data_IF_603799972856
#
_entry.id   IF_603799972856
#
_cell.length_a   1.000
_cell.length_b   1.000
_cell.length_c   1.000
_cell.angle_alpha   90.00
_cell.angle_beta   90.00
_cell.angle_gamma   90.00
#
_symmetry.space_group_name_H-M   'P 1'
#
loop_
_entity.id
_entity.type
_entity.pdbx_description
1 polymer ?
#
# COMPACT_ATOMS: atom_id res chain seq x y z
N UNK A 1 45.26 -9.96 27.39
CA UNK A 1 45.95 -8.54 27.09
C UNK A 1 45.32 -7.39 26.49
N UNK A 2 44.95 -6.27 27.29
CA UNK A 2 45.62 -5.48 27.68
C UNK A 2 46.23 -4.53 26.43
N UNK A 3 46.10 -3.21 26.46
CA UNK A 3 46.17 -2.04 27.38
C UNK A 3 45.31 -1.20 26.39
N UNK A 4 44.73 0.15 26.80
CA UNK A 4 44.47 1.29 26.15
C UNK A 4 46.20 2.06 25.45
N UNK A 5 45.72 3.34 25.27
CA UNK A 5 46.30 4.39 24.69
C UNK A 5 45.48 5.49 23.87
N UNK A 6 45.15 6.75 24.77
CA UNK A 6 44.29 7.49 24.33
C UNK A 6 44.82 9.04 23.87
N UNK A 7 43.92 9.65 23.09
CA UNK A 7 43.59 10.92 22.95
C UNK A 7 44.87 11.38 21.88
N UNK A 8 44.63 12.72 21.61
CA UNK A 8 43.92 13.83 21.04
C UNK A 8 44.12 14.39 19.96
N UNK A 9 43.08 14.48 19.28
CA UNK A 9 43.15 16.24 18.82
C UNK A 9 41.94 16.91 18.03
N UNK A 10 41.09 17.81 18.61
CA UNK A 10 40.06 18.36 18.23
C UNK A 10 40.06 18.65 16.52
N UNK A 11 38.31 18.91 16.38
CA UNK A 11 37.83 19.68 15.48
C UNK A 11 38.26 20.67 14.42
N UNK A 12 38.45 20.69 13.66
CA UNK A 12 37.86 21.97 12.34
C UNK A 12 36.94 21.70 11.50
N UNK A 13 35.43 22.06 11.53
CA UNK A 13 34.89 22.54 9.81
C UNK A 13 35.63 23.10 9.09
N UNK A 14 36.15 22.97 8.03
CA UNK A 14 36.11 24.01 6.72
C UNK A 14 35.09 22.78 5.82
N UNK A 15 34.26 23.88 4.76
CA UNK A 15 33.19 23.76 4.32
C UNK A 15 33.46 24.82 3.32
N UNK A 16 32.89 24.26 2.13
CA UNK A 16 33.11 25.01 0.64
C UNK A 16 33.90 25.75 0.03
N UNK A 17 33.94 25.18 -1.29
CA UNK A 17 34.36 25.85 -2.58
C UNK A 17 35.34 26.11 -3.11
N UNK A 18 34.90 26.17 -4.87
CA UNK A 18 35.43 27.31 -5.89
C UNK A 18 36.42 26.24 -6.33
N UNK A 19 36.60 25.67 -7.78
CA UNK A 19 36.61 26.12 -9.17
C UNK A 19 37.77 25.63 -9.81
N UNK A 20 37.99 25.31 -10.77
CA UNK A 20 37.29 25.44 -11.92
C UNK A 20 37.26 24.66 -13.37
N UNK A 21 36.45 23.97 -14.23
CA UNK A 21 36.76 23.14 -15.69
C UNK A 21 37.15 24.09 -16.43
N UNK A 22 37.91 24.36 -16.96
CA UNK A 22 38.83 25.01 -18.55
C UNK A 22 38.33 23.81 -19.19
N UNK A 23 37.58 24.12 -20.69
CA UNK A 23 37.37 22.90 -21.79
C UNK A 23 38.05 23.75 -22.77
N UNK A 24 39.52 23.22 -23.17
CA UNK A 24 39.92 23.55 -24.61
C UNK A 24 39.26 22.38 -25.81
N UNK A 25 38.90 23.48 -26.71
CA UNK A 25 38.16 22.30 -27.86
C UNK A 25 39.36 22.65 -28.71
N UNK A 26 39.94 21.57 -29.44
CA UNK A 26 40.59 21.51 -30.75
C UNK A 26 41.11 20.27 -30.79
N UNK A 27 39.98 19.40 -32.15
CA UNK A 27 40.37 18.73 -32.95
C UNK A 27 40.88 17.24 -31.90
N UNK A 28 39.82 16.61 -31.72
CA UNK A 28 39.87 14.76 -32.55
C UNK A 28 40.30 14.20 -31.25
N UNK A 29 40.50 14.52 -29.86
CA UNK A 29 40.92 13.83 -28.68
C UNK A 29 40.48 14.64 -27.19
N UNK A 30 39.91 13.69 -26.89
CA UNK A 30 39.57 14.30 -25.32
C UNK A 30 40.47 13.60 -24.27
N UNK A 31 41.11 14.67 -24.13
CA UNK A 31 42.10 14.27 -22.49
C UNK A 31 41.56 15.19 -21.38
N UNK A 32 41.61 14.30 -20.68
CA UNK A 32 41.31 15.01 -19.27
C UNK A 32 42.63 14.92 -17.86
N UNK A 33 43.13 16.13 -17.52
CA UNK A 33 44.14 16.35 -16.95
C UNK A 33 43.88 16.81 -15.61
N UNK A 34 43.67 16.15 -14.48
CA UNK A 34 43.70 17.19 -13.39
C UNK A 34 44.48 17.40 -12.29
N UNK A 35 45.26 18.53 -11.42
CA UNK A 35 45.80 18.63 -10.79
C UNK A 35 45.59 19.08 -9.53
N UNK A 36 45.90 18.09 -8.57
CA UNK A 36 45.67 18.24 -7.37
C UNK A 36 46.82 19.11 -6.83
N UNK A 37 46.93 20.18 -6.17
CA UNK A 37 47.49 21.29 -5.53
C UNK A 37 47.48 20.94 -3.87
N UNK A 38 48.55 20.23 -3.32
CA UNK A 38 48.25 19.73 -1.43
C UNK A 38 49.51 20.87 -1.30
N UNK A 39 49.38 21.20 0.01
CA UNK A 39 50.37 22.83 0.58
C UNK A 39 49.93 21.94 1.80
N UNK A 40 51.34 21.45 2.47
CA UNK A 40 52.09 20.58 3.43
C UNK A 40 52.16 21.50 4.24
N UNK A 41 52.66 21.96 5.06
CA UNK A 41 52.82 23.17 6.29
C UNK A 41 53.75 22.36 7.07
N UNK A 42 55.49 22.86 6.80
CA UNK A 42 56.38 22.42 7.86
C UNK A 42 57.57 23.33 7.68
N UNK A 43 57.93 23.84 9.02
CA UNK A 43 58.50 25.24 9.55
C UNK A 43 59.86 25.16 8.95
N UNK A 44 60.83 26.42 8.82
CA UNK A 44 62.11 26.58 8.77
C UNK A 44 62.93 25.61 8.98
N UNK A 45 63.87 25.85 7.98
CA UNK A 45 65.46 25.96 7.76
C UNK A 45 65.87 26.10 6.33
N UNK A 46 67.04 26.34 6.46
CA UNK A 46 67.76 27.71 5.53
C UNK A 46 67.99 27.52 4.20
N UNK A 47 67.76 28.85 3.11
CA UNK A 47 68.38 28.56 2.09
C UNK A 47 70.04 28.42 2.11
N UNK A 48 70.68 28.01 0.76
CA UNK A 48 71.40 28.66 0.01
C UNK A 48 71.19 29.28 -1.24
N UNK A 49 71.67 30.41 -1.55
CA UNK A 49 71.17 30.78 -3.05
C UNK A 49 72.07 30.32 -4.09
N UNK A 50 71.32 29.96 -5.04
CA UNK A 50 72.72 30.63 -6.30
C UNK A 50 71.77 30.62 -7.43
N UNK A 51 71.63 31.60 -8.05
CA UNK A 51 70.88 31.52 -10.07
C UNK A 51 71.63 30.65 -10.59
N UNK A 52 70.84 30.30 -11.23
CA UNK A 52 71.02 30.22 -13.33
C UNK A 52 70.71 29.39 -13.93
N UNK A 53 70.07 29.97 -15.08
CA UNK A 53 69.01 29.76 -15.71
C UNK A 53 69.92 28.36 -17.30
N UNK A 54 69.63 27.72 -17.33
CA UNK A 54 69.11 27.19 -18.98
C UNK A 54 69.27 26.13 -19.73
N UNK A 55 67.62 25.53 -20.12
CA UNK A 55 67.41 24.75 -21.42
C UNK A 55 67.99 23.59 -22.03
N UNK A 56 67.23 23.11 -22.32
CA UNK A 56 67.82 22.03 -24.15
C UNK A 56 68.44 20.68 -23.79
N UNK A 57 67.65 19.76 -23.71
CA UNK A 57 67.53 19.17 -25.04
C UNK A 57 67.19 17.27 -24.50
N UNK A 58 66.03 16.87 -25.20
CA UNK A 58 65.81 15.79 -26.41
C UNK A 58 66.63 14.49 -25.60
N UNK A 59 64.77 13.38 -25.50
CA UNK A 59 65.05 12.25 -26.34
C UNK A 59 63.83 11.59 -26.66
N UNK A 60 63.96 11.28 -28.02
CA UNK A 60 62.59 10.29 -28.67
C UNK A 60 62.34 9.10 -27.76
N UNK A 61 60.88 8.52 -27.49
CA UNK A 61 60.18 7.11 -27.19
C UNK A 61 60.00 7.08 -28.53
N UNK A 62 59.95 5.50 -28.28
CA UNK A 62 59.48 4.54 -29.44
C UNK A 62 58.13 3.99 -29.12
N UNK A 63 57.43 4.42 -30.28
CA UNK A 63 55.55 3.63 -30.54
C UNK A 63 55.96 2.38 -29.72
N UNK A 64 55.35 2.08 -28.58
CA UNK A 64 54.59 0.78 -28.67
C UNK A 64 53.37 0.39 -29.04
N UNK A 65 52.92 -0.14 -29.97
CA UNK A 65 51.57 -0.35 -30.66
C UNK A 65 51.46 -1.77 -29.42
N UNK A 66 50.32 -1.54 -29.17
CA UNK A 66 49.20 -2.36 -28.30
C UNK A 66 48.39 -2.62 -29.57
N UNK A 67 48.07 -3.83 -29.37
CA UNK A 67 46.90 -4.35 -30.26
C UNK A 67 45.59 -4.63 -29.39
N UNK A 68 44.40 -3.42 -29.26
CA UNK A 68 44.06 -4.16 -29.03
C UNK A 68 42.76 -6.09 -29.16
N UNK A 69 42.58 -6.59 -27.79
CA UNK A 69 41.61 -7.97 -27.88
C UNK A 69 40.75 -7.52 -26.53
N UNK A 70 40.62 -6.57 -26.34
CA UNK A 70 39.00 -6.85 -25.31
C UNK A 70 38.50 -7.40 -25.92
N UNK A 71 37.54 -8.16 -25.34
CA UNK A 71 36.37 -8.59 -25.53
C UNK A 71 35.33 -7.52 -25.10
N UNK A 72 34.88 -7.04 -26.45
CA UNK A 72 34.10 -6.05 -25.64
C UNK A 72 33.00 -6.45 -25.55
N UNK A 73 32.19 -6.85 -24.61
CA UNK A 73 30.67 -7.01 -24.12
C UNK A 73 30.23 -6.52 -25.09
N UNK A 74 28.76 -7.42 -25.48
CA UNK A 74 27.91 -6.67 -26.52
C UNK A 74 26.93 -5.56 -25.73
N UNK A 75 26.25 -4.28 -26.57
CA UNK A 75 25.74 -3.34 -25.75
C UNK A 75 24.31 -3.87 -25.73
N UNK A 76 23.83 -3.96 -24.83
CA UNK A 76 22.39 -4.38 -24.37
C UNK A 76 21.17 -3.94 -25.26
N UNK A 77 21.67 -2.59 -26.60
CA UNK A 77 20.91 -2.35 -27.47
C UNK A 77 20.75 -3.35 -28.50
N UNK A 78 22.20 -3.53 -28.77
CA UNK A 78 22.49 -4.33 -29.92
C UNK A 78 21.77 -5.32 -29.32
N UNK A 79 21.98 -6.23 -28.10
CA UNK A 79 21.41 -7.64 -27.54
C UNK A 79 20.00 -7.63 -28.05
N UNK A 80 19.05 -6.77 -27.60
CA UNK A 80 17.35 -6.18 -27.76
C UNK A 80 17.29 -5.90 -29.79
N UNK A 81 18.66 -5.76 -29.97
CA UNK A 81 18.05 -4.87 -31.43
C UNK A 81 17.32 -3.61 -31.45
N UNK A 82 17.48 -2.57 -30.68
CA UNK A 82 16.33 -1.58 -30.77
C UNK A 82 17.64 0.11 -30.08
N UNK A 83 17.23 0.77 -31.18
CA UNK A 83 17.77 2.16 -30.52
C UNK A 83 18.07 2.57 -28.94
N UNK A 84 19.15 3.24 -28.57
CA UNK A 84 18.90 3.95 -27.82
C UNK A 84 17.82 5.14 -27.29
N UNK A 85 17.06 5.07 -27.93
CA UNK A 85 15.80 6.01 -27.85
C UNK A 85 14.62 5.76 -27.75
N UNK A 86 15.04 4.07 -27.75
CA UNK A 86 13.84 3.42 -27.50
C UNK A 86 12.62 3.36 -26.70
N UNK A 87 11.42 3.97 -26.67
CA UNK A 87 10.36 3.68 -25.70
C UNK A 87 10.16 2.97 -25.15
N UNK A 88 10.12 2.51 -23.64
CA UNK A 88 9.68 1.09 -22.93
C UNK A 88 8.79 0.21 -23.40
N UNK A 89 7.73 0.78 -24.30
CA UNK A 89 6.88 0.14 -25.10
C UNK A 89 7.97 -0.90 -25.88
N UNK A 90 8.70 -0.38 -27.23
CA UNK A 90 9.54 -1.09 -27.85
C UNK A 90 10.71 -2.41 -26.82
N UNK A 91 11.07 -1.61 -26.31
CA UNK A 91 12.20 -2.52 -25.47
C UNK A 91 10.84 -3.75 -24.84
N UNK A 92 9.94 -3.75 -24.73
CA UNK A 92 9.02 -4.74 -24.16
C UNK A 92 8.78 -6.06 -25.23
N UNK A 93 8.46 -4.89 -26.33
CA UNK A 93 8.07 -5.94 -27.60
C UNK A 93 9.38 -6.79 -28.13
N UNK A 94 10.40 -6.33 -28.15
CA UNK A 94 11.70 -6.50 -28.71
C UNK A 94 12.20 -8.01 -28.09
N UNK A 95 12.11 -7.35 -26.55
CA UNK A 95 12.45 -8.45 -25.84
C UNK A 95 11.17 -9.94 -25.68
N UNK A 96 10.37 -9.65 -25.87
CA UNK A 96 9.10 -10.83 -26.24
C UNK A 96 9.57 -11.69 -27.37
N UNK A 97 9.88 -10.82 -28.60
CA UNK A 97 10.26 -11.47 -29.92
C UNK A 97 11.65 -12.39 -29.56
N UNK A 98 12.40 -11.87 -29.34
CA UNK A 98 14.01 -12.63 -29.10
C UNK A 98 13.77 -13.76 -27.55
N UNK A 99 13.20 -13.52 -26.53
CA UNK A 99 12.61 -14.57 -25.91
C UNK A 99 11.87 -15.60 -26.00
N UNK A 100 11.03 -15.10 -27.04
CA UNK A 100 9.96 -17.19 -27.89
C UNK A 100 10.73 -17.27 -28.47
N UNK A 101 12.00 -16.78 -29.18
CA UNK A 101 13.11 -17.52 -30.27
C UNK A 101 13.98 -17.90 -29.64
N UNK A 102 14.34 -17.81 -28.67
CA UNK A 102 15.64 -18.34 -28.07
C UNK A 102 14.74 -19.48 -26.81
N UNK A 103 13.79 -19.20 -26.41
CA UNK A 103 12.82 -19.74 -25.23
C UNK A 103 13.72 -21.77 -25.88
N UNK A 104 14.08 -22.65 -24.80
CA UNK A 104 14.69 -23.98 -24.55
C UNK A 104 13.73 -24.80 -24.57
N UNK A 105 12.16 -24.37 -24.95
CA UNK A 105 11.80 -25.50 -25.11
C UNK A 105 11.32 -25.31 -27.03
N UNK A 106 11.63 -24.53 -27.49
CA UNK A 106 11.82 -24.12 -28.58
C UNK A 106 12.71 -24.88 -29.79
N UNK A 107 12.79 -25.16 -31.13
CA UNK A 107 13.61 -25.94 -32.30
C UNK A 107 14.32 -24.81 -32.30
N UNK A 108 14.27 -23.69 -32.19
CA UNK A 108 15.90 -22.76 -32.08
C UNK A 108 16.27 -22.19 -31.02
N UNK A 109 15.83 -22.86 -29.65
CA UNK A 109 15.99 -22.09 -28.75
C UNK A 109 18.11 -22.45 -28.35
N UNK A 110 18.06 -21.01 -27.79
CA UNK A 110 19.27 -21.02 -27.09
C UNK A 110 19.72 -20.34 -25.86
N UNK A 111 20.05 -21.04 -24.97
CA UNK A 111 19.53 -20.70 -23.33
C UNK A 111 20.80 -19.70 -23.06
N UNK A 112 22.07 -19.18 -23.71
CA UNK A 112 23.20 -18.35 -23.67
C UNK A 112 22.19 -17.39 -24.06
N UNK A 113 21.99 -17.32 -25.31
CA UNK A 113 20.86 -15.91 -25.99
C UNK A 113 20.07 -15.93 -24.91
N UNK A 114 19.19 -16.73 -24.33
CA UNK A 114 18.02 -16.12 -23.72
C UNK A 114 18.51 -15.59 -22.55
N UNK A 115 19.54 -15.71 -21.51
CA UNK A 115 20.06 -15.38 -20.58
C UNK A 115 20.67 -13.98 -21.31
N UNK A 116 21.42 -13.64 -22.42
CA UNK A 116 21.92 -12.45 -22.50
C UNK A 116 21.10 -11.32 -22.63
N UNK A 117 19.53 -11.36 -23.74
CA UNK A 117 18.55 -11.45 -23.42
C UNK A 117 17.40 -10.93 -22.31
N UNK A 118 17.35 -11.78 -21.64
CA UNK A 118 17.13 -11.21 -20.01
C UNK A 118 17.85 -10.54 -19.47
N UNK A 119 19.10 -10.59 -19.41
CA UNK A 119 19.65 -10.02 -18.97
C UNK A 119 19.93 -8.34 -19.20
N UNK A 120 19.24 -8.11 -20.50
CA UNK A 120 19.41 -6.88 -21.43
C UNK A 120 18.40 -6.44 -21.24
N UNK A 121 17.27 -6.99 -21.06
CA UNK A 121 15.76 -6.51 -20.61
C UNK A 121 15.89 -5.80 -18.67
N UNK A 122 15.99 -6.63 -18.10
CA UNK A 122 16.38 -6.64 -16.82
C UNK A 122 17.16 -4.95 -16.72
N UNK A 123 17.99 -4.82 -17.03
CA UNK A 123 18.91 -3.09 -17.28
C UNK A 123 17.89 -2.43 -18.05
N UNK A 124 17.66 -2.70 -19.22
CA UNK A 124 17.39 -1.31 -20.06
C UNK A 124 15.65 -1.34 -19.63
N UNK A 125 14.76 -2.09 -19.08
CA UNK A 125 13.71 -2.39 -19.09
C UNK A 125 13.17 -1.23 -17.32
N UNK A 126 13.85 -1.25 -16.44
CA UNK A 126 13.62 -0.09 -14.95
C UNK A 126 14.75 1.11 -15.88
N UNK A 127 13.46 1.83 -15.37
CA UNK A 127 14.10 3.12 -15.77
C UNK A 127 15.30 3.68 -14.90
N UNK A 128 15.31 3.59 -13.52
CA UNK A 128 16.29 4.08 -12.78
C UNK A 128 18.20 2.90 -13.19
N UNK A 129 17.75 1.45 -13.53
CA UNK A 129 19.14 0.68 -13.78
C UNK A 129 19.41 1.08 -15.32
N UNK A 130 18.39 1.19 -16.44
CA UNK A 130 18.80 2.07 -17.80
C UNK A 130 19.52 3.50 -17.39
N UNK A 131 18.93 4.02 -16.62
CA UNK A 131 19.77 5.77 -16.74
C UNK A 131 21.45 4.90 -15.95
N UNK A 132 21.23 4.41 -14.80
CA UNK A 132 22.77 4.13 -14.68
C UNK A 132 23.62 3.06 -15.66
N UNK A 133 23.28 2.54 -16.20
CA UNK A 133 23.57 1.94 -17.42
C UNK A 133 24.52 3.13 -18.53
N UNK A 134 23.52 3.66 -19.21
CA UNK A 134 23.68 5.30 -19.79
C UNK A 134 24.48 5.92 -19.59
N UNK A 135 24.54 6.43 -18.30
CA UNK A 135 25.41 7.06 -17.70
C UNK A 135 27.17 6.30 -17.06
N UNK A 136 27.42 5.36 -16.84
CA UNK A 136 28.14 4.16 -16.67
C UNK A 136 28.86 2.97 -17.53
N UNK A 137 28.06 2.75 -18.65
CA UNK A 137 28.22 2.25 -19.82
C UNK A 137 28.24 0.42 -19.53
N UNK A 138 28.42 -0.29 -20.06
CA UNK A 138 28.98 -1.76 -19.36
C UNK A 138 30.70 -1.98 -18.41
N UNK A 139 31.02 -0.71 -18.17
CA UNK A 139 32.02 -0.60 -17.51
C UNK A 139 31.79 -0.54 -16.10
N UNK A 140 31.36 -0.49 -15.80
CA UNK A 140 30.53 -0.36 -14.25
C UNK A 140 31.15 -1.84 -13.71
N UNK A 141 31.15 -2.85 -14.63
CA UNK A 141 30.78 -4.31 -14.02
C UNK A 141 32.29 -5.29 -13.68
N UNK A 142 33.26 -4.38 -13.86
CA UNK A 142 34.96 -4.90 -13.90
C UNK A 142 35.57 -4.31 -13.11
N UNK A 143 36.06 -3.50 -12.04
CA UNK A 143 37.16 -2.79 -11.89
C UNK A 143 36.97 -3.60 -10.11
N UNK A 144 37.65 -4.16 -10.05
CA UNK A 144 37.40 -4.90 -8.88
C UNK A 144 38.04 -4.26 -7.74
N UNK A 145 37.44 -4.73 -6.61
CA UNK A 145 37.67 -4.32 -5.14
C UNK A 145 39.25 -4.76 -4.57
N UNK A 146 40.29 -4.44 -4.10
CA UNK A 146 41.06 -4.82 -3.16
C UNK A 146 41.44 -3.40 -2.08
N UNK A 147 40.60 -3.40 -1.28
CA UNK A 147 40.78 -2.64 0.34
C UNK A 147 39.26 -1.52 1.03
N UNK A 148 39.52 -1.72 2.01
CA UNK A 148 38.56 -0.70 3.25
C UNK A 148 37.24 -1.31 3.61
N UNK A 149 36.75 -2.06 4.28
CA UNK A 149 35.15 -2.01 4.66
C UNK A 149 34.80 -0.37 5.40
N UNK A 150 33.88 -0.12 4.99
CA UNK A 150 32.95 1.09 6.10
C UNK A 150 31.84 1.49 5.27
N UNK A 151 30.54 1.31 5.21
CA UNK A 151 29.14 1.72 4.83
C UNK A 151 28.87 2.03 3.24
N UNK A 152 27.72 1.35 3.41
CA UNK A 152 26.38 1.60 2.58
C UNK A 152 26.93 1.60 0.88
N UNK A 153 27.34 0.94 -0.09
CA UNK A 153 27.14 0.76 -0.81
C UNK A 153 27.40 0.01 -1.94
N UNK A 154 26.31 -1.07 -2.80
CA UNK A 154 26.30 -2.29 -3.21
C UNK A 154 26.82 -1.43 -4.42
N UNK A 155 27.90 -2.26 -4.45
CA UNK A 155 28.58 -2.65 -5.84
C UNK A 155 27.94 -3.21 -6.56
N UNK A 156 27.54 -2.90 -7.86
CA UNK A 156 26.83 -3.01 -8.80
C UNK A 156 27.80 -4.50 -9.73
N UNK A 157 27.58 -5.30 -9.01
CA UNK A 157 27.32 -6.82 -9.94
C UNK A 157 25.86 -6.83 -10.70
N UNK A 158 25.83 -6.40 -12.24
CA UNK A 158 24.58 -6.83 -12.78
C UNK A 158 25.16 -8.68 -12.82
N UNK A 159 24.81 -9.14 -11.94
CA UNK A 159 24.69 -10.57 -12.33
C UNK A 159 23.34 -11.43 -12.21
N UNK A 160 22.68 -11.99 -13.06
CA UNK A 160 21.19 -11.84 -13.08
C UNK A 160 20.53 -12.64 -11.41
N UNK A 161 19.87 -12.32 -10.64
CA UNK A 161 19.62 -12.94 -9.30
C UNK A 161 18.37 -13.53 -9.61
N UNK A 162 17.45 -13.22 -10.77
CA UNK A 162 16.31 -13.76 -11.25
C UNK A 162 16.75 -14.90 -12.54
N UNK A 163 15.96 -16.14 -12.14
CA UNK A 163 15.79 -17.06 -13.31
C UNK A 163 15.04 -15.79 -14.38
N UNK A 164 15.85 -16.20 -15.46
CA UNK A 164 15.20 -15.47 -16.78
C UNK A 164 13.52 -16.38 -17.49
N UNK A 165 13.64 -17.54 -16.93
CA UNK A 165 12.07 -18.19 -16.76
C UNK A 165 11.11 -17.49 -16.13
N UNK A 166 11.55 -17.28 -14.53
CA UNK A 166 10.82 -16.53 -13.62
C UNK A 166 10.44 -15.26 -13.92
N UNK A 167 11.64 -14.44 -14.77
CA UNK A 167 11.25 -13.48 -15.15
C UNK A 167 10.28 -12.87 -16.50
N UNK A 168 10.17 -13.87 -17.30
CA UNK A 168 9.57 -14.22 -18.42
C UNK A 168 7.94 -14.80 -17.89
N UNK A 169 7.70 -15.32 -16.93
CA UNK A 169 6.47 -15.59 -16.19
C UNK A 169 6.10 -14.87 -15.80
N UNK A 170 7.28 -13.58 -14.61
CA UNK A 170 6.34 -12.46 -13.96
C UNK A 170 5.63 -11.71 -15.08
N UNK A 171 6.35 -11.22 -15.88
CA UNK A 171 6.17 -10.15 -16.63
C UNK A 171 4.63 -10.72 -17.80
N UNK A 172 4.76 -11.75 -18.30
CA UNK A 172 3.98 -12.57 -19.39
C UNK A 172 3.12 -13.65 -18.87
N UNK A 173 3.27 -14.17 -17.83
CA UNK A 173 2.48 -15.45 -16.95
C UNK A 173 1.22 -15.06 -16.98
N UNK A 174 0.88 -13.59 -16.69
CA UNK A 174 -0.41 -13.23 -15.98
C UNK A 174 -1.26 -13.01 -17.44
N UNK A 175 -0.32 -12.55 -18.76
CA UNK A 175 -1.00 -12.55 -19.75
C UNK A 175 -1.25 -13.46 -20.21
N UNK A 176 -0.63 -14.44 -20.57
CA UNK A 176 -0.67 -16.01 -21.02
C UNK A 176 -1.91 -16.96 -20.15
N UNK A 177 -1.91 -16.38 -19.18
CA UNK A 177 -3.37 -17.17 -18.03
C UNK A 177 -4.41 -17.17 -18.63
N UNK A 178 -4.22 -15.65 -19.22
CA UNK A 178 -5.57 -15.23 -19.77
C UNK A 178 -6.26 -15.50 -20.91
N UNK A 179 -5.15 -16.34 -21.98
CA UNK A 179 -5.96 -16.39 -23.22
C UNK A 179 -6.18 -15.43 -24.18
N UNK A 180 -5.23 -14.27 -23.99
CA UNK A 180 -4.85 -12.76 -24.69
C UNK A 180 -4.00 -13.35 -25.99
N UNK A 181 -3.81 -12.57 -27.45
CA UNK A 181 -3.17 -12.63 -28.18
C UNK A 181 -2.39 -11.61 -27.86
N UNK A 182 -1.25 -11.39 -27.51
CA UNK A 182 0.05 -10.54 -27.70
C UNK A 182 -0.02 -9.17 -28.26
N UNK A 183 -0.50 -9.34 -29.36
CA UNK A 183 -0.81 -8.11 -30.48
C UNK A 183 -2.31 -7.25 -29.62
N UNK A 184 -2.80 -7.83 -29.32
CA UNK A 184 -4.02 -7.06 -28.49
C UNK A 184 -3.64 -6.29 -26.95
N UNK A 185 -2.77 -6.98 -26.45
CA UNK A 185 -2.39 -6.28 -25.36
C UNK A 185 -1.17 -5.09 -25.55
N UNK A 186 -0.85 -5.00 -26.70
CA UNK A 186 0.26 -4.20 -27.17
C UNK A 186 -0.56 -2.86 -27.54
N UNK A 187 -1.57 -3.23 -28.34
CA UNK A 187 -2.49 -2.33 -29.15
C UNK A 187 -3.39 -1.45 -27.69
N UNK A 188 -3.73 -2.00 -26.75
CA UNK A 188 -4.16 -1.75 -25.44
C UNK A 188 -3.02 -1.04 -24.62
N UNK A 189 -1.94 -0.51 -24.85
CA UNK A 189 -0.95 0.13 -24.26
C UNK A 189 -1.05 1.95 -24.86
N UNK A 190 -1.78 1.86 -25.97
CA UNK A 190 -2.03 3.71 -26.24
C UNK A 190 -3.22 3.91 -27.14
N UNK A 191 -3.76 3.20 -27.63
CA UNK A 191 -5.45 3.14 -28.24
C UNK A 191 -5.98 3.73 -26.79
N UNK A 192 -6.98 4.48 -26.68
CA UNK A 192 -7.73 4.61 -25.24
C UNK A 192 -8.01 3.45 -24.97
N UNK A 193 -7.69 3.07 -23.57
CA UNK A 193 -8.36 2.40 -22.42
C UNK A 193 -10.31 2.83 -22.92
N UNK A 194 -11.03 1.80 -23.89
CA UNK A 194 -12.13 1.74 -23.25
C UNK A 194 -12.73 0.83 -22.04
N UNK A 195 -11.92 1.85 -21.24
CA UNK A 195 -12.42 2.27 -19.91
C UNK A 195 -14.00 2.41 -20.20
N UNK A 196 -14.77 1.31 -20.81
CA UNK A 196 -16.41 1.49 -20.91
C UNK A 196 -16.20 1.69 -19.34
N UNK A 197 -16.93 3.04 -18.88
CA UNK A 197 -17.12 3.91 -18.57
C UNK A 197 -16.73 3.36 -16.81
N UNK A 198 -15.50 4.00 -16.69
CA UNK A 198 -15.14 3.51 -14.93
C UNK A 198 -15.90 3.75 -14.02
N UNK A 199 -16.30 2.64 -13.65
CA UNK A 199 -18.16 2.94 -12.84
C UNK A 199 -17.41 3.41 -11.72
N UNK A 200 -17.11 4.53 -10.95
CA UNK A 200 -16.87 5.00 -10.03
C UNK A 200 -17.08 4.02 -8.99
N UNK A 201 -16.34 3.61 -8.36
CA UNK A 201 -16.30 2.61 -7.34
C UNK A 201 -17.10 2.76 -6.14
N UNK A 202 -18.44 3.01 -5.83
CA UNK A 202 -19.04 3.56 -5.21
C UNK A 202 -19.03 3.19 -3.39
N UNK A 203 -18.08 3.74 -3.09
CA UNK A 203 -17.17 3.75 -2.19
C UNK A 203 -17.99 4.62 -1.24
N UNK A 204 -19.12 3.90 0.19
CA UNK A 204 -19.62 4.45 0.93
C UNK A 204 -19.53 3.63 2.62
N UNK A 205 -19.89 4.67 3.18
CA UNK A 205 -19.79 4.40 4.86
C UNK A 205 -21.13 4.44 5.72
N UNK A 206 -20.94 3.22 6.31
CA UNK A 206 -22.43 3.35 6.62
C UNK A 206 -21.92 2.98 8.13
N UNK A 207 -22.39 4.36 9.45
CA UNK A 207 -22.38 4.37 10.66
C UNK A 207 -23.20 3.18 10.79
N UNK A 208 -22.13 2.83 12.14
CA UNK A 208 -23.15 1.47 13.11
C UNK A 208 -23.08 2.05 14.66
N UNK A 209 -23.76 1.43 15.24
CA UNK A 209 -24.03 1.55 16.79
C UNK A 209 -23.31 -0.02 16.88
N UNK A 210 -22.05 0.19 18.15
CA UNK A 210 -21.52 -1.08 19.04
C UNK A 210 -22.92 -2.18 18.58
N UNK A 211 -23.83 -2.15 19.47
CA UNK A 211 -24.93 -3.07 19.24
C UNK A 211 -25.68 -3.65 18.16
N UNK A 212 -26.02 -2.36 16.96
CA UNK A 212 -26.26 -2.96 15.65
C UNK A 212 -25.34 -3.59 14.91
N UNK A 213 -23.90 -3.53 15.13
CA UNK A 213 -23.12 -4.05 14.38
C UNK A 213 -22.73 -5.85 15.00
N UNK A 214 -22.92 -5.72 16.58
CA UNK A 214 -23.13 -7.02 17.57
C UNK A 214 -24.43 -7.63 16.86
N UNK A 215 -25.59 -6.96 16.89
CA UNK A 215 -26.77 -7.89 16.79
C UNK A 215 -27.25 -8.15 15.17
N UNK A 216 -26.32 -7.14 14.48
CA UNK A 216 -27.00 -7.36 12.88
C UNK A 216 -28.04 -6.43 13.08
N UNK A 217 -28.13 -5.91 12.04
CA UNK A 217 -29.55 -4.85 11.57
C UNK A 217 -29.45 -4.77 9.93
N UNK A 218 -30.69 -4.61 9.61
CA UNK A 218 -31.19 -4.16 7.74
C UNK A 218 -31.40 -1.96 7.95
N UNK A 219 -30.49 -1.85 7.95
CA UNK A 219 -30.15 -0.37 7.38
C UNK A 219 -30.71 0.02 5.72
N UNK A 220 -31.51 0.94 6.31
CA UNK A 220 -31.40 1.68 4.93
C UNK A 220 -30.42 2.91 4.40
N UNK A 221 -30.02 2.69 3.21
CA UNK A 221 -28.94 3.56 2.67
C UNK A 221 -29.64 4.13 1.03
N UNK A 222 -29.27 5.70 1.13
CA UNK A 222 -29.93 6.15 -0.31
C UNK A 222 -28.76 6.18 -1.08
N UNK A 223 -28.31 5.71 -2.01
CA UNK A 223 -27.77 5.78 -3.03
C UNK A 223 -27.90 6.29 -3.98
N UNK A 224 -27.02 7.09 -4.57
CA UNK A 224 -27.28 7.63 -6.22
C UNK A 224 -26.21 6.89 -7.12
N UNK A 225 -27.21 6.03 -7.94
CA UNK A 225 -26.62 5.18 -9.01
C UNK A 225 -26.79 5.84 -10.26
N UNK A 226 -26.20 5.54 -11.18
CA UNK A 226 -26.49 5.72 -12.67
C UNK A 226 -27.40 4.74 -12.69
N UNK A 227 -28.57 5.01 -13.40
CA UNK A 227 -29.59 3.98 -14.07
C UNK A 227 -30.35 4.58 -14.88
N UNK A 228 -30.93 3.86 -15.72
CA UNK A 228 -31.57 3.87 -16.63
C UNK A 228 -32.67 5.06 -16.54
N UNK A 229 -32.11 6.22 -17.25
CA UNK A 229 -33.29 7.64 -17.78
C UNK A 229 -34.84 7.37 -16.78
N UNK A 230 -35.44 7.34 -16.18
CA UNK A 230 -36.95 6.99 -16.59
C UNK A 230 -37.79 8.10 -17.23
N UNK A 231 -37.70 9.07 -17.69
CA UNK A 231 -37.90 9.67 -18.86
C UNK A 231 -37.97 9.10 -20.24
N UNK A 232 -36.91 9.03 -20.58
CA UNK A 232 -37.06 8.28 -21.86
C UNK A 232 -36.43 6.69 -22.08
N UNK A 233 -36.61 5.87 -20.81
CA UNK A 233 -36.72 4.39 -20.41
C UNK A 233 -35.08 4.21 -21.35
N UNK A 234 -34.58 4.85 -21.97
CA UNK A 234 -33.19 4.49 -22.35
C UNK A 234 -33.04 4.75 -23.86
N UNK A 235 -34.12 5.15 -24.50
CA UNK A 235 -34.53 5.30 -25.96
C UNK A 235 -33.48 6.63 -25.93
N UNK A 236 -33.08 7.28 -25.22
CA UNK A 236 -32.67 8.88 -25.51
C UNK A 236 -32.89 9.63 -25.95
N UNK A 237 -34.50 9.77 -26.57
CA UNK A 237 -35.40 10.46 -27.08
C UNK A 237 -36.05 11.38 -26.15
N UNK A 238 -36.40 12.43 -26.38
CA UNK A 238 -37.76 13.27 -25.55
C UNK A 238 -39.30 12.24 -25.60
N UNK A 239 -39.42 12.10 -24.43
CA UNK A 239 -40.80 11.50 -24.20
C UNK A 239 -41.95 11.94 -25.68
N UNK A 240 -42.34 10.74 -26.44
CA UNK A 240 -43.11 11.08 -27.65
C UNK A 240 -42.42 10.81 -28.48
N UNK A 241 -41.53 10.85 -29.02
CA UNK A 241 -40.20 11.05 -29.88
C UNK A 241 -39.36 8.97 -30.44
N UNK A 242 -40.02 9.04 -31.20
CA UNK A 242 -38.96 7.67 -31.71
C UNK A 242 -37.63 7.78 -32.31
N UNK A 243 -36.78 6.81 -31.95
CA UNK A 243 -35.95 6.74 -32.65
C UNK A 243 -35.39 6.71 -34.12
N UNK A 244 -35.20 7.18 -34.68
CA UNK A 244 -35.44 6.59 -36.47
C UNK A 244 -34.48 5.98 -37.18
N UNK A 245 -34.56 5.14 -37.97
CA UNK A 245 -33.21 4.09 -38.40
C UNK A 245 -32.43 5.45 -38.66
N UNK A 246 -31.20 4.97 -38.82
CA UNK A 246 -30.23 5.91 -39.61
C UNK A 246 -30.25 5.50 -41.08
N UNK A 247 -30.56 6.59 -42.10
CA UNK A 247 -30.73 6.41 -43.38
C UNK A 247 -29.12 6.24 -44.32
N UNK A 248 -28.03 6.33 -43.40
CA UNK A 248 -27.28 6.17 -44.13
C UNK A 248 -26.83 4.86 -43.88
N UNK A 249 -26.99 4.16 -42.98
CA UNK A 249 -26.81 3.17 -42.83
C UNK A 249 -27.82 1.92 -43.00
N UNK A 250 -28.93 2.25 -43.24
CA UNK A 250 -30.01 1.87 -42.78
C UNK A 250 -30.43 0.79 -41.94
N UNK A 251 -29.81 0.90 -40.88
CA UNK A 251 -29.95 0.49 -39.00
C UNK A 251 -29.03 -0.99 -39.33
N UNK A 252 -28.00 -1.09 -40.07
CA UNK A 252 -26.64 -2.00 -40.12
C UNK A 252 -25.86 -1.40 -39.26
N UNK A 253 -25.40 -0.41 -38.74
CA UNK A 253 -24.58 0.23 -37.82
C UNK A 253 -23.06 0.37 -38.86
N UNK A 254 -23.13 -0.19 -39.76
CA UNK A 254 -21.76 0.33 -40.58
C UNK A 254 -21.87 0.96 -41.92
N UNK A 255 -20.85 1.27 -42.69
CA UNK A 255 -21.16 2.15 -43.72
C UNK A 255 -20.06 1.71 -44.86
N UNK A 256 -19.99 1.04 -45.82
CA UNK A 256 -18.78 0.64 -46.37
C UNK A 256 -18.29 1.75 -47.55
N UNK A 257 -17.13 1.72 -47.37
CA UNK A 257 -17.18 2.74 -48.06
C UNK A 257 -15.82 2.19 -49.57
N UNK A 258 -16.04 2.43 -50.18
CA UNK A 258 -15.50 2.01 -51.71
C UNK A 258 -14.52 3.15 -52.05
N UNK A 259 -13.25 2.91 -52.19
CA UNK A 259 -12.15 3.97 -52.53
C UNK A 259 -11.29 3.18 -53.84
N UNK A 260 -11.37 3.02 -54.85
CA UNK A 260 -11.21 2.58 -55.91
C UNK A 260 -11.45 0.95 -55.62
N UNK A 261 -10.13 0.18 -55.92
CA UNK A 261 -10.55 -1.15 -56.00
C UNK A 261 -10.52 -1.72 -54.10
N UNK A 262 -10.44 -0.89 -53.76
CA UNK A 262 -10.68 -1.64 -52.24
C UNK A 262 -12.00 -1.39 -51.47
N UNK A 263 -12.24 -2.08 -51.10
CA UNK A 263 -13.60 -1.76 -50.25
C UNK A 263 -13.45 -2.13 -48.55
N UNK A 264 -14.12 -1.23 -47.79
CA UNK A 264 -13.45 -1.23 -46.32
C UNK A 264 -14.94 -0.74 -45.67
N UNK A 265 -15.21 -1.28 -44.73
CA UNK A 265 -16.60 -1.28 -43.97
C UNK A 265 -16.10 -0.59 -42.89
N UNK A 266 -16.77 0.33 -42.21
CA UNK A 266 -16.18 1.16 -41.50
C UNK A 266 -17.49 1.67 -40.51
N UNK A 267 -18.00 2.13 -39.06
CA UNK A 267 -18.77 2.55 -38.33
C UNK A 267 -19.45 3.36 -38.70
N UNK A 268 -20.55 3.31 -39.22
CA UNK A 268 -21.51 4.38 -39.59
C UNK A 268 -21.50 5.81 -38.79
N UNK A 269 -20.70 6.87 -39.70
CA UNK A 269 -20.58 7.96 -39.10
C UNK A 269 -22.20 8.93 -38.65
N UNK A 270 -23.13 8.74 -39.56
CA UNK A 270 -24.35 9.24 -38.70
C UNK A 270 -24.57 8.81 -37.58
N UNK A 271 -24.39 7.60 -37.49
CA UNK A 271 -25.11 6.94 -36.47
C UNK A 271 -24.13 6.49 -35.16
N UNK A 272 -22.76 6.58 -35.38
CA UNK A 272 -22.16 5.73 -34.73
C UNK A 272 -21.81 4.42 -34.25
N UNK A 273 -23.21 3.68 -34.92
CA UNK A 273 -22.46 2.64 -34.46
C UNK A 273 -23.99 1.79 -34.13
N UNK A 274 -24.83 3.13 -34.16
CA UNK A 274 -26.28 2.96 -33.03
C UNK A 274 -27.35 2.23 -33.60
N UNK A 275 -27.30 2.25 -34.63
CA UNK A 275 -28.12 2.00 -36.26
C UNK A 275 -29.59 3.17 -36.29
N UNK A 276 -29.86 3.83 -35.19
CA UNK A 276 -30.57 4.30 -35.00
C UNK A 276 -30.05 5.81 -34.82
N UNK A 277 -30.66 7.07 -35.31
CA UNK A 277 -30.50 8.40 -34.65
C UNK A 277 -31.66 9.31 -34.20
N UNK A 278 -31.30 9.56 -33.15
CA UNK A 278 -31.99 9.99 -32.10
C UNK A 278 -32.96 11.81 -32.38
N UNK A 279 -33.91 11.48 -33.10
CA UNK A 279 -34.59 12.82 -33.96
C UNK A 279 -34.24 14.42 -32.69
N UNK A 280 -34.75 14.03 -31.63
CA UNK A 280 -35.17 14.64 -30.52
C UNK A 280 -34.15 14.06 -29.30
N UNK A 281 -33.25 14.85 -28.69
CA UNK A 281 -32.73 14.18 -27.46
C UNK A 281 -33.77 14.34 -26.00
N UNK A 282 -33.72 13.70 -25.18
CA UNK A 282 -34.09 13.51 -23.88
C UNK A 282 -33.44 14.47 -23.23
N UNK A 283 -34.34 15.97 -22.55
CA UNK A 283 -33.69 16.62 -21.70
C UNK A 283 -33.19 16.11 -20.41
N UNK A 284 -33.88 15.00 -19.71
CA UNK A 284 -33.22 14.68 -18.45
C UNK A 284 -32.01 13.76 -18.59
N UNK A 285 -31.87 12.93 -19.43
CA UNK A 285 -30.08 12.42 -19.56
C UNK A 285 -29.27 13.44 -20.97
N UNK A 286 -29.81 14.21 -21.42
CA UNK A 286 -29.38 14.95 -22.76
C UNK A 286 -28.95 14.33 -24.28
N UNK A 287 -29.75 12.99 -24.06
CA UNK A 287 -29.43 12.03 -24.56
C UNK A 287 -28.36 10.95 -24.46
N UNK A 288 -28.00 10.95 -23.25
CA UNK A 288 -27.29 9.87 -22.88
C UNK A 288 -28.01 8.67 -22.31
N UNK A 289 -29.12 8.50 -22.28
CA UNK A 289 -30.22 7.56 -22.04
C UNK A 289 -29.87 6.73 -20.50
N UNK A 290 -28.94 7.67 -19.76
CA UNK A 290 -29.10 7.05 -17.90
C UNK A 290 -28.69 8.50 -17.54
N UNK A 291 -29.15 8.16 -16.40
CA UNK A 291 -29.35 9.48 -15.53
C UNK A 291 -28.87 9.21 -13.91
N UNK A 292 -28.38 10.19 -12.94
CA UNK A 292 -28.41 9.70 -11.74
C UNK A 292 -29.53 9.57 -10.76
N UNK A 293 -29.79 8.44 -10.07
CA UNK A 293 -31.33 8.72 -9.48
C UNK A 293 -30.59 8.12 -8.01
N UNK A 294 -31.37 8.69 -6.97
CA UNK A 294 -31.51 8.06 -5.92
C UNK A 294 -32.08 6.72 -5.60
N UNK A 295 -31.48 5.82 -5.08
CA UNK A 295 -32.55 4.39 -4.57
C UNK A 295 -31.94 4.19 -3.08
N UNK A 296 -33.29 4.03 -2.59
CA UNK A 296 -33.18 3.22 -1.39
C UNK A 296 -33.00 2.01 -1.35
N UNK A 297 -31.90 1.59 -0.84
CA UNK A 297 -31.15 0.39 -0.78
C UNK A 297 -31.12 -0.38 0.40
N UNK A 298 -32.01 -1.27 0.96
CA UNK A 298 -31.92 -1.86 2.17
C UNK A 298 -30.44 -3.09 2.39
N UNK A 299 -29.86 -2.63 3.42
CA UNK A 299 -28.33 -3.22 3.28
C UNK A 299 -28.79 -3.61 4.59
N UNK A 300 -28.34 -5.40 4.16
CA UNK A 300 -28.43 -6.01 5.41
C UNK A 300 -26.78 -6.45 6.27
N UNK A 301 -26.96 -5.61 7.36
CA UNK A 301 -25.56 -5.94 8.37
C UNK A 301 -25.34 -7.13 8.94
N UNK A 302 -24.34 -8.13 8.72
CA UNK A 302 -24.30 -9.32 8.90
C UNK A 302 -23.97 -8.89 10.65
N UNK A 303 -24.66 -10.20 11.73
CA UNK A 303 -24.33 -9.87 12.86
C UNK A 303 -22.81 -10.29 13.52
N UNK A 304 -22.19 -9.51 14.35
CA UNK A 304 -20.48 -9.35 14.39
C UNK A 304 -19.66 -8.57 13.38
N UNK A 305 -20.41 -7.87 12.79
CA UNK A 305 -19.54 -7.05 11.88
C UNK A 305 -18.14 -6.54 12.67
N UNK A 306 -16.91 -6.05 12.06
CA UNK A 306 -15.93 -5.65 12.56
C UNK A 306 -15.35 -4.08 12.39
N UNK A 307 -14.99 -3.10 12.55
CA UNK A 307 -15.14 -1.47 12.30
C UNK A 307 -14.01 -1.91 11.10
N UNK A 308 -14.48 -0.55 10.09
CA UNK A 308 -13.55 -0.87 8.76
C UNK A 308 -13.99 -1.91 8.08
N UNK A 309 -14.79 -3.15 8.16
CA UNK A 309 -15.06 -4.25 7.28
C UNK A 309 -16.28 -3.92 5.91
N UNK A 310 -15.38 -4.33 5.17
CA UNK A 310 -15.99 -3.75 3.31
C UNK A 310 -17.01 -5.15 3.06
N UNK A 311 -18.67 -4.43 2.99
CA UNK A 311 -19.45 -5.75 2.04
C UNK A 311 -19.86 -5.06 0.80
N UNK A 312 -19.94 -5.89 -0.28
CA UNK A 312 -19.90 -5.77 -1.83
C UNK A 312 -21.39 -6.04 -2.25
N UNK A 313 -22.02 -4.68 -2.76
CA UNK A 313 -23.15 -5.14 -3.20
C UNK A 313 -23.59 -4.21 -4.41
N UNK A 314 -24.79 -5.37 -5.32
CA UNK A 314 -25.02 -4.66 -6.81
C UNK A 314 -26.13 -3.61 -6.28
N UNK A 315 -26.11 -2.26 -6.76
CA UNK A 315 -27.42 -1.76 -7.06
C UNK A 315 -27.67 -1.03 -8.07
N UNK A 316 -28.69 -1.99 -9.10
CA UNK A 316 -28.72 -1.91 -10.44
C UNK A 316 -27.57 -2.32 -11.09
N UNK A 317 -27.14 -1.52 -12.11
CA UNK A 317 -25.92 -1.73 -12.63
C UNK A 317 -24.72 -1.59 -12.17
N UNK A 318 -24.57 -1.02 -11.04
CA UNK A 318 -23.66 -0.54 -10.47
C UNK A 318 -22.82 -0.92 -9.43
N UNK A 319 -21.80 -1.64 -9.03
CA UNK A 319 -21.39 -2.37 -7.79
C UNK A 319 -21.29 -1.14 -6.77
N UNK A 320 -21.61 -1.51 -5.50
CA UNK A 320 -21.36 -0.44 -4.59
C UNK A 320 -20.43 -1.51 -3.28
N UNK A 321 -19.26 -0.54 -2.82
CA UNK A 321 -18.60 -1.14 -1.02
C UNK A 321 -19.47 -0.31 -0.16
N UNK A 322 -19.55 -1.05 0.56
CA UNK A 322 -20.46 -0.04 1.89
C UNK A 322 -19.03 -0.58 3.08
N UNK A 323 -18.12 0.52 3.85
CA UNK A 323 -17.62 0.29 4.95
C UNK A 323 -18.35 0.47 5.88
N UNK A 324 -18.34 -0.41 6.89
CA UNK A 324 -18.97 -0.20 8.52
C UNK A 324 -17.96 0.26 9.26
N UNK A 325 -18.40 1.62 9.57
CA UNK A 325 -17.82 2.19 10.42
C UNK A 325 -18.40 2.37 11.59
N UNK A 326 -18.18 1.22 12.80
CA UNK A 326 -18.30 1.42 14.12
C UNK A 326 -18.40 2.02 15.49
N UNK A 327 -19.59 2.71 15.78
CA UNK A 327 -19.31 3.66 17.28
C UNK A 327 -18.78 2.83 18.51
N UNK A 328 -17.79 3.33 19.13
CA UNK A 328 -17.43 2.74 20.59
C UNK A 328 -18.31 2.91 21.29
N UNK A 329 -18.46 1.78 21.77
CA UNK A 329 -20.06 1.66 23.32
C UNK A 329 -19.21 2.16 24.61
N UNK A 330 -19.71 2.75 24.95
CA UNK A 330 -19.43 3.05 26.42
C UNK A 330 -19.16 2.33 27.44
N UNK A 331 -20.43 1.30 27.56
CA UNK A 331 -20.25 0.12 28.49
C UNK A 331 -19.71 -1.22 27.93
N UNK A 332 -19.42 -1.88 26.62
CA UNK A 332 -19.18 -2.94 26.50
C UNK A 332 -17.56 -2.36 26.24
N UNK A 333 -16.82 -3.34 25.70
CA UNK A 333 -15.32 -3.16 24.80
C UNK A 333 -14.86 -4.43 24.20
N UNK A 334 -15.03 -4.77 22.84
CA UNK A 334 -14.71 -5.76 22.25
C UNK A 334 -13.38 -5.80 22.19
N UNK A 335 -13.11 -6.97 22.16
CA UNK A 335 -11.94 -7.86 21.93
C UNK A 335 -12.27 -9.14 21.20
N UNK A 336 -12.26 -9.30 19.67
CA UNK A 336 -12.59 -10.00 18.69
C UNK A 336 -14.05 -10.52 18.58
N UNK A 337 -13.98 -11.53 19.19
CA UNK A 337 -15.36 -11.96 19.50
C UNK A 337 -15.90 -11.97 20.96
N UNK A 338 -14.86 -11.74 22.16
CA UNK A 338 -15.47 -11.80 22.95
C UNK A 338 -15.16 -9.55 23.34
N UNK A 339 -16.24 -10.02 24.63
CA UNK A 339 -16.59 -8.55 24.78
C UNK A 339 -16.42 -8.59 26.02
N UNK A 340 -16.28 -7.44 27.11
CA UNK A 340 -15.53 -7.10 27.79
C UNK A 340 -16.65 -6.06 28.47
N UNK A 341 -17.23 -5.84 29.95
CA UNK A 341 -17.76 -4.76 30.52
C UNK A 341 -17.33 -4.77 31.76
N UNK A 342 -17.54 -3.36 32.45
CA UNK A 342 -17.26 -3.69 33.87
C UNK A 342 -18.88 -3.28 34.50
N UNK A 343 -19.33 -3.76 35.54
CA UNK A 343 -20.23 -3.84 36.33
C UNK A 343 -19.82 -3.36 37.71
N UNK A 344 -20.61 -2.11 38.18
CA UNK A 344 -20.47 -2.15 39.35
C UNK A 344 -21.07 -2.68 40.45
N UNK A 345 -20.48 -3.48 42.07
CA UNK A 345 -21.19 -4.12 42.64
C UNK A 345 -20.82 -2.97 44.25
N UNK A 346 -22.16 -3.51 44.95
CA UNK A 346 -21.87 -2.25 46.02
C UNK A 346 -20.90 -3.21 47.45
N UNK A 347 -20.53 -2.77 48.07
CA UNK A 347 -19.52 -3.58 49.34
C UNK A 347 -20.33 -4.49 50.02
N UNK A 348 -21.53 -4.65 50.32
CA UNK A 348 -22.35 -5.40 50.74
C UNK A 348 -22.61 -6.51 50.13
N UNK A 349 -22.41 -6.09 48.73
CA UNK A 349 -22.69 -7.30 48.16
C UNK A 349 -21.47 -8.36 47.64
N UNK A 350 -20.31 -7.33 47.71
CA UNK A 350 -18.69 -8.21 47.27
C UNK A 350 -18.51 -8.98 48.39
N UNK A 351 -18.86 -8.54 50.10
CA UNK A 351 -18.72 -9.34 51.20
C UNK A 351 -19.28 -10.52 51.53
N UNK A 352 -20.79 -10.31 51.18
CA UNK A 352 -21.71 -11.49 51.41
C UNK A 352 -21.99 -12.37 50.43
N UNK A 353 -21.57 -11.87 49.29
CA UNK A 353 -22.22 -12.23 47.77
C UNK A 353 -23.45 -11.91 47.46
N UNK A 354 -24.22 -12.16 46.78
CA UNK A 354 -25.31 -11.84 45.96
C UNK A 354 -25.43 -11.79 44.73
N UNK A 355 -26.79 -11.66 43.93
CA UNK A 355 -27.16 -11.32 42.20
C UNK A 355 -27.04 -10.10 41.83
N UNK A 356 -26.52 -9.96 40.99
CA UNK A 356 -26.67 -8.84 40.24
C UNK A 356 -27.32 -9.18 39.11
N UNK A 357 -27.83 -8.03 37.94
CA UNK A 357 -28.26 -7.85 36.73
C UNK A 357 -27.44 -7.57 36.13
N UNK A 358 -26.24 -8.41 35.46
CA UNK A 358 -25.57 -7.65 33.97
C UNK A 358 -26.25 -7.38 32.26
N UNK A 359 -26.02 -6.14 32.18
CA UNK A 359 -26.25 -6.18 30.79
C UNK A 359 -25.92 -6.68 29.97
N UNK A 360 -26.07 -8.07 28.87
CA UNK A 360 -25.36 -8.25 27.81
C UNK A 360 -25.89 -7.86 26.47
N UNK A 361 -25.09 -7.99 25.68
CA UNK A 361 -25.59 -7.72 24.30
C UNK A 361 -26.71 -7.80 23.93
N UNK A 362 -27.62 -9.02 24.05
CA UNK A 362 -28.65 -9.54 23.49
C UNK A 362 -29.26 -9.48 23.98
N UNK A 363 -29.43 -9.81 25.67
CA UNK A 363 -30.40 -9.85 26.76
C UNK A 363 -29.25 -9.44 27.91
N UNK A 364 -30.49 -9.33 29.19
CA UNK A 364 -29.75 -9.47 30.55
C UNK A 364 -29.45 -10.48 31.07
N UNK A 365 -28.69 -11.12 31.99
CA UNK A 365 -28.28 -11.98 32.76
C UNK A 365 -27.79 -11.84 34.26
N UNK A 366 -29.08 -12.47 35.46
CA UNK A 366 -28.38 -12.93 36.29
C UNK A 366 -26.84 -13.18 36.56
N UNK A 367 -26.09 -12.49 36.73
CA UNK A 367 -25.09 -13.31 37.64
C UNK A 367 -24.58 -13.51 39.00
N UNK A 368 -24.65 -14.66 39.62
CA UNK A 368 -24.26 -14.65 41.12
C UNK A 368 -23.17 -14.04 41.49
N UNK A 369 -22.80 -13.50 42.39
CA UNK A 369 -21.76 -13.12 43.12
C UNK A 369 -21.30 -14.38 44.16
N UNK A 370 -20.10 -14.60 44.24
CA UNK A 370 -19.85 -15.49 45.77
C UNK A 370 -19.63 -14.12 46.83
N UNK A 371 -19.36 -15.01 48.30
CA UNK A 371 -19.07 -13.90 49.07
C UNK A 371 -17.33 -13.98 48.84
N UNK A 372 -16.99 -12.52 49.05
CA UNK A 372 -15.54 -12.11 49.20
C UNK A 372 -14.89 -11.72 47.82
N UNK A 373 -16.20 -11.41 47.06
CA UNK A 373 -15.36 -10.98 45.64
C UNK A 373 -14.49 -10.14 45.29
N UNK A 374 -13.54 -10.01 44.94
CA UNK A 374 -12.38 -8.94 44.63
C UNK A 374 -12.55 -7.77 43.70
N UNK A 375 -12.48 -6.50 43.99
CA UNK A 375 -12.74 -5.28 42.68
C UNK A 375 -11.47 -6.21 41.35
N UNK A 376 -11.98 -5.71 40.44
CA UNK A 376 -11.36 -6.18 39.29
C UNK A 376 -11.47 -7.48 39.12
N UNK A 377 -11.90 -8.53 39.44
CA UNK A 377 -12.35 -10.05 39.72
C UNK A 377 -13.36 -10.25 38.27
N UNK A 378 -12.81 -11.47 37.56
CA UNK A 378 -13.40 -11.47 36.13
C UNK A 378 -14.41 -12.70 36.32
N UNK A 379 -15.67 -12.38 35.86
CA UNK A 379 -16.50 -13.51 35.51
C UNK A 379 -16.72 -14.07 34.00
N UNK A 380 -16.57 -14.89 33.42
CA UNK A 380 -16.73 -15.39 32.31
C UNK A 380 -18.15 -16.05 31.96
N UNK A 381 -18.86 -15.15 31.29
CA UNK A 381 -20.15 -15.55 30.95
C UNK A 381 -20.06 -16.27 29.61
N UNK A 382 -20.08 -17.94 29.57
CA UNK A 382 -20.07 -18.47 28.33
C UNK A 382 -20.61 -18.51 27.19
N UNK A 383 -20.55 -18.24 25.74
CA UNK A 383 -21.36 -18.16 24.55
C UNK A 383 -22.23 -16.67 24.46
N UNK A 384 -21.96 -15.54 25.79
CA UNK A 384 -22.65 -14.57 25.87
C UNK A 384 -22.04 -13.44 24.89
N UNK A 385 -21.47 -13.37 24.00
CA UNK A 385 -20.21 -12.55 23.37
C UNK A 385 -20.54 -12.30 22.02
N UNK A 386 -20.16 -11.87 21.10
CA UNK A 386 -20.64 -11.46 19.74
C UNK A 386 -20.54 -12.96 19.02
N UNK A 387 -21.62 -12.70 18.00
CA UNK A 387 -21.73 -14.07 17.10
C UNK A 387 -20.27 -13.94 15.94
N UNK A 388 -19.84 -15.32 15.49
CA UNK A 388 -18.50 -15.36 14.97
C UNK A 388 -19.47 -15.35 13.58
N UNK A 389 -18.87 -13.78 12.18
CA UNK A 389 -18.78 -14.02 11.11
C UNK A 389 -18.87 -15.48 10.37
N UNK A 390 -17.94 -16.02 10.61
CA UNK A 390 -17.18 -16.84 9.91
C UNK A 390 -17.34 -18.47 10.21
N UNK A 391 -17.70 -18.72 11.74
CA UNK A 391 -18.56 -19.80 12.27
C UNK A 391 -19.36 -19.67 13.20
N UNK A 392 -19.85 -20.94 13.04
CA UNK A 392 -21.11 -21.41 13.84
C UNK A 392 -20.92 -20.99 15.60
N UNK A 393 -21.26 -20.24 16.39
CA UNK A 393 -21.18 -19.84 17.66
C UNK A 393 -21.33 -18.51 18.01
N UNK A 394 -20.99 -18.06 19.34
CA UNK A 394 -20.68 -16.93 20.03
C UNK A 394 -19.48 -16.80 20.62
N UNK A 395 -18.76 -16.04 20.77
CA UNK A 395 -17.69 -15.97 22.11
C UNK A 395 -18.31 -15.83 23.24
N UNK A 396 -17.72 -15.09 24.11
CA UNK A 396 -17.75 -15.02 25.66
C UNK A 396 -17.95 -13.44 26.37
N UNK A 397 -18.86 -13.50 27.32
CA UNK A 397 -18.87 -12.21 27.91
C UNK A 397 -18.19 -12.05 29.28
N UNK A 398 -16.90 -11.51 29.06
CA UNK A 398 -16.30 -10.97 30.92
C UNK A 398 -16.78 -9.82 30.89
N UNK A 399 -17.56 -10.02 32.38
CA UNK A 399 -17.40 -9.49 33.26
C UNK A 399 -16.46 -8.47 34.27
N UNK A 400 -15.91 -7.53 34.60
CA UNK A 400 -15.29 -6.76 35.57
C UNK A 400 -15.89 -6.55 36.37
N UNK A 401 -15.65 -7.35 37.82
CA UNK A 401 -16.44 -6.18 38.87
C UNK A 401 -15.72 -4.98 39.55
N UNK A 402 -16.27 -3.96 39.57
CA UNK A 402 -15.69 -2.96 40.30
C UNK A 402 -16.40 -2.61 41.36
N UNK A 403 -15.90 -2.54 42.54
CA UNK A 403 -16.25 -2.73 44.48
C UNK A 403 -16.95 -0.64 43.80
N UNK A 404 -17.97 -0.50 44.32
CA UNK A 404 -18.52 1.20 44.41
C UNK A 404 -18.37 1.39 45.66
N UNK A 405 -17.88 2.26 46.01
CA UNK A 405 -17.63 2.87 47.67
C UNK A 405 -18.61 4.06 47.53
N UNK A 406 -19.67 3.96 48.48
CA UNK A 406 -21.05 4.87 48.68
C UNK A 406 -19.81 6.56 49.06
N UNK A 407 -20.65 7.71 48.60
CA UNK A 407 -19.65 8.64 49.07
C UNK A 407 -20.39 9.58 49.81
N UNK A 408 -21.35 8.75 50.56
CA UNK A 408 -21.83 9.97 51.36
C UNK A 408 -23.02 8.12 52.48
N UNK A 409 -22.79 8.86 53.99
CA UNK A 409 -23.04 7.39 54.69
C UNK A 409 -24.56 8.08 55.41
N UNK A 410 -25.21 7.45 55.83
CA UNK A 410 -26.15 7.86 57.41
C UNK A 410 -25.05 7.59 58.43
N UNK A 411 -26.05 7.95 60.04
CA UNK A 411 -25.45 8.00 60.81
C UNK A 411 -25.25 6.31 60.97
N UNK A 412 -25.92 5.77 60.92
CA UNK A 412 -26.36 4.17 61.29
C UNK A 412 -25.45 3.62 59.99
N UNK A 413 -25.03 3.70 58.99
CA UNK A 413 -24.47 3.20 58.19
C UNK A 413 -22.71 3.32 58.95
N UNK A 414 -22.37 4.47 58.84
CA UNK A 414 -20.89 4.93 59.66
C UNK A 414 -20.42 4.20 61.01
N UNK A 415 -21.59 3.84 61.50
CA UNK A 415 -21.60 3.40 63.04
C UNK A 415 -21.49 1.76 62.77
N UNK A 416 -21.79 0.95 61.96
CA UNK A 416 -21.74 0.00 61.26
C UNK A 416 -20.60 -0.18 60.70
N UNK A 417 -20.07 0.61 59.82
CA UNK A 417 -18.78 0.05 59.37
C UNK A 417 -17.37 0.45 60.52
N UNK A 418 -17.68 1.29 61.37
CA UNK A 418 -16.72 1.81 61.81
C UNK A 418 -16.82 0.29 62.87
N UNK A 419 -17.43 -0.23 63.32
CA UNK A 419 -17.77 -1.74 64.43
C UNK A 419 -16.94 -2.64 63.67
N UNK A 420 -17.14 -2.62 61.84
CA UNK A 420 -16.62 -3.77 60.90
C UNK A 420 -15.26 -3.12 61.49
N UNK A 421 -14.56 -1.78 61.38
CA UNK A 421 -12.94 -1.94 61.03
C UNK A 421 -12.48 -1.64 62.60
N UNK A 422 -13.02 -2.21 63.56
CA UNK A 422 -12.68 -2.72 65.00
C UNK A 422 -11.77 -3.88 65.12
N UNK A 423 -13.28 -5.05 64.00
CA UNK A 423 -12.99 -6.28 64.27
C UNK A 423 -11.88 -6.38 62.72
N UNK A 424 -11.65 -5.81 61.76
CA UNK A 424 -10.46 -6.08 60.66
C UNK A 424 -8.84 -5.81 61.05
N UNK A 425 -8.71 -7.19 60.67
CA UNK A 425 -7.35 -7.66 61.02
C UNK A 425 -6.41 -7.01 59.94
N UNK A 426 -6.74 -6.72 58.59
CA UNK A 426 -5.71 -6.92 57.40
C UNK A 426 -5.55 -5.44 57.37
N UNK A 427 -5.83 -4.74 57.89
CA UNK A 427 -5.43 -3.61 57.64
C UNK A 427 -4.14 -2.99 57.96
N UNK A 428 -3.81 -2.22 56.90
CA UNK A 428 -2.29 -1.58 56.71
C UNK A 428 -2.50 -0.09 56.92
N UNK A 429 -2.22 0.41 58.12
CA UNK A 429 -2.55 1.83 58.37
C UNK A 429 -3.26 1.74 59.40
N UNK A 430 -3.78 3.73 59.87
CA UNK A 430 -4.44 4.01 61.04
C UNK A 430 -6.29 3.96 59.58
N UNK A 431 -7.09 3.74 60.45
CA UNK A 431 -8.58 4.25 60.18
C UNK A 431 -9.11 4.96 60.53
N UNK A 432 -9.57 6.08 60.04
CA UNK A 432 -10.05 7.07 60.81
C UNK A 432 -10.80 7.36 62.13
N UNK A 433 -10.64 7.54 63.09
CA UNK A 433 -11.24 7.20 64.22
C UNK A 433 -11.53 5.89 65.48
N UNK A 434 -10.19 4.96 64.88
CA UNK A 434 -9.83 4.07 65.64
C UNK A 434 -8.10 4.75 65.53
N UNK A 435 -7.48 4.45 66.64
CA UNK A 435 -6.32 4.27 67.18
C UNK A 435 -5.97 3.19 67.72
N UNK A 436 -4.75 1.87 66.60
CA UNK A 436 -4.49 0.75 67.21
C UNK A 436 -3.50 0.95 67.89
N UNK A 437 -3.87 0.75 69.53
CA UNK A 437 -2.56 1.20 70.83
C UNK A 437 -2.11 -0.25 70.80
N UNK A 438 -1.19 -0.40 70.68
CA UNK A 438 -0.01 -1.69 70.63
C UNK A 438 -0.04 -2.64 72.15
N UNK A 439 -1.81 -2.71 72.87
CA UNK A 439 -1.52 -3.43 73.63
C UNK A 439 -2.83 -3.92 73.52
N UNK A 440 -3.48 -3.91 72.03
CA UNK A 440 -4.60 -4.93 72.46
C UNK A 440 -6.15 -4.52 72.61
N UNK A 441 -6.13 -3.20 73.69
CA UNK A 441 -7.63 -2.74 74.35
C UNK A 441 -7.68 -1.32 73.13
N UNK A 442 -8.29 -1.68 72.19
CA UNK A 442 -9.04 -0.58 71.36
C UNK A 442 -10.16 0.13 71.93
N UNK A 443 -9.72 1.81 72.09
CA UNK A 443 -10.93 2.56 72.37
C UNK A 443 -11.41 3.12 71.17
N UNK A 444 -12.81 3.55 71.14
CA UNK A 444 -13.19 4.29 70.02
C UNK A 444 -12.76 6.11 70.83
N UNK A 445 -12.43 7.07 69.53
CA UNK A 445 -12.33 8.72 70.00
C UNK A 445 -13.71 9.42 70.18
#
# INVERSE_FOLDING_TARGET
MGTRFANLICRSNLNLQDFTIIHSQKQGLNTLVYLLNVQIGAKKCPIPTHENKRFFHSTKLKNFFISNNLQAKKDYYQILGIPKTASPKIKKKAYYQLAQKYHPDKTAGDKTKFQEVSEAYEVLGDEKKRQEYDTFGMAGNGMGNDGQAGFGGGGFHYQSQVDPEELFRTIFGDAFKRGRDFESMFEGFGAGADSGPQYEVAQRILDLSFEEACRGVNKELNIRVLDTCKSCKGTRCAPGHKPVKCKQCNGTGMESIQTGPFFMRTTCRACYGHREVISKKCIECAGKGQTYQSKRVNVPVPAGVEDGQTMRMNVGKQEVYITFKVTPSKIFRRDKEDVHSDVSVSISQAILGGTIKVTGIYDDHQLRIPAGTQSHERFRLSGKGIKRIHSSGYGDHYVYIKIKIPTKLTKEQQALIKTYAETDSDVNGSVEGLTKTTNGKKELL
#
